data_IF_753376187039
#
_entry.id   IF_753376187039
#
_cell.length_a   1.000
_cell.length_b   1.000
_cell.length_c   1.000
_cell.angle_alpha   90.00
_cell.angle_beta   90.00
_cell.angle_gamma   90.00
#
_symmetry.space_group_name_H-M   'P 1'
#
loop_
_entity.id
_entity.type
_entity.pdbx_description
1 polymer ?
#
# COMPACT_ATOMS: atom_id res chain seq x y z
N UNK A 1 -5.60 -10.04 8.68
CA UNK A 1 -6.52 -9.52 9.74
C UNK A 1 -7.79 -9.34 8.95
N UNK A 2 -9.34 -9.58 9.33
CA UNK A 2 -10.07 -8.71 9.21
C UNK A 2 -9.98 -7.75 10.34
N UNK A 3 -9.89 -6.21 10.11
CA UNK A 3 -9.77 -5.28 11.24
C UNK A 3 -10.93 -5.73 12.36
N UNK A 4 -10.37 -5.37 13.53
CA UNK A 4 -10.93 -5.73 14.64
C UNK A 4 -11.48 -4.50 14.66
N UNK A 5 -12.85 -4.49 15.28
CA UNK A 5 -14.35 -3.47 15.05
C UNK A 5 -13.40 -2.11 15.67
N UNK A 6 -12.44 -1.94 16.47
CA UNK A 6 -11.73 -0.77 17.10
C UNK A 6 -11.01 -0.34 15.67
N UNK A 7 -9.82 -0.93 15.26
CA UNK A 7 -9.16 -0.79 14.01
C UNK A 7 -10.02 -0.23 12.70
N UNK A 8 -10.54 -0.91 12.37
CA UNK A 8 -11.95 -0.29 11.25
C UNK A 8 -12.45 1.07 11.90
N UNK A 9 -13.49 0.83 12.77
CA UNK A 9 -14.09 2.47 13.72
C UNK A 9 -12.64 3.31 13.71
N UNK A 10 -11.18 2.98 14.16
CA UNK A 10 -10.37 4.14 13.85
C UNK A 10 -10.02 4.82 12.49
N UNK A 11 -9.90 3.99 11.42
CA UNK A 11 -9.81 4.22 10.06
C UNK A 11 -10.96 5.51 9.39
N UNK A 12 -12.30 4.43 9.87
CA UNK A 12 -13.30 5.03 9.53
C UNK A 12 -13.66 6.43 10.18
N UNK A 13 -13.06 6.39 11.47
CA UNK A 13 -12.95 7.96 11.92
C UNK A 13 -12.39 9.27 10.95
N UNK A 14 -11.26 8.67 10.83
CA UNK A 14 -10.58 9.70 9.74
C UNK A 14 -10.92 9.86 8.89
N UNK A 15 -11.23 8.88 7.91
CA UNK A 15 -12.41 9.07 6.63
C UNK A 15 -13.49 10.30 7.10
N UNK A 16 -14.48 9.88 7.59
CA UNK A 16 -15.31 10.52 8.25
C UNK A 16 -15.10 12.17 8.94
N UNK A 17 -13.69 12.47 9.58
CA UNK A 17 -13.13 13.42 9.80
C UNK A 17 -12.96 14.74 8.53
N UNK A 18 -11.86 13.74 7.32
CA UNK A 18 -11.96 14.03 6.19
C UNK A 18 -12.65 14.96 5.51
N UNK A 19 -14.43 13.82 5.38
CA UNK A 19 -15.24 14.55 4.78
C UNK A 19 -16.03 15.55 5.43
N UNK A 20 -15.99 15.50 6.68
CA UNK A 20 -16.25 17.12 7.29
C UNK A 20 -15.73 17.92 7.32
N UNK A 21 -14.17 18.07 6.82
CA UNK A 21 -13.11 18.80 6.86
C UNK A 21 -13.98 19.74 5.47
N UNK A 22 -13.48 18.41 4.42
CA UNK A 22 -13.69 18.98 2.97
C UNK A 22 -15.23 19.70 2.80
N UNK A 23 -16.31 19.02 3.75
CA UNK A 23 -17.49 20.23 3.74
C UNK A 23 -17.42 21.40 4.29
N UNK A 24 -16.84 21.52 5.32
CA UNK A 24 -16.49 22.78 5.98
C UNK A 24 -15.71 23.74 4.81
N UNK A 25 -14.66 23.59 3.87
CA UNK A 25 -13.99 23.84 3.00
C UNK A 25 -15.09 24.69 1.71
N UNK A 26 -15.81 23.86 1.60
CA UNK A 26 -16.61 23.52 0.63
C UNK A 26 -17.92 24.80 1.03
N UNK A 27 -18.47 24.91 2.42
CA UNK A 27 -19.35 25.61 2.56
C UNK A 27 -18.88 26.93 2.83
N UNK A 28 -17.34 27.15 3.62
CA UNK A 28 -16.37 28.61 3.30
C UNK A 28 -16.74 29.02 1.77
N UNK A 29 -16.18 28.28 0.61
CA UNK A 29 -15.96 28.73 -0.73
C UNK A 29 -17.55 29.13 -1.25
N UNK A 30 -18.62 28.30 -0.52
CA UNK A 30 -19.77 29.05 -1.06
C UNK A 30 -20.46 30.24 -0.53
N UNK A 31 -19.80 30.44 0.80
CA UNK A 31 -19.94 31.23 1.48
C UNK A 31 -19.67 32.95 0.84
N UNK A 32 -18.17 32.31 0.83
CA UNK A 32 -17.35 33.29 0.19
C UNK A 32 -18.49 33.98 -1.28
N UNK A 33 -18.23 32.57 -2.29
CA UNK A 33 -18.52 33.09 -3.81
C UNK A 33 -19.92 33.32 -3.46
N UNK A 34 -20.89 33.81 -2.78
CA UNK A 34 -22.48 34.13 -2.99
C UNK A 34 -22.05 35.59 -2.39
N UNK A 35 -21.08 35.69 -1.32
CA UNK A 35 -20.98 37.14 -1.15
C UNK A 35 -20.38 37.94 -1.86
N UNK A 36 -19.69 37.41 -2.79
CA UNK A 36 -18.73 38.38 -3.87
C UNK A 36 -19.76 38.17 -5.41
N UNK A 37 -20.38 37.33 -5.30
CA UNK A 37 -21.66 37.09 -6.89
C UNK A 37 -22.75 36.52 -6.31
N UNK A 38 -23.50 37.84 -5.94
CA UNK A 38 -24.70 37.48 -5.68
C UNK A 38 -25.62 36.19 -6.21
N UNK A 39 -25.45 36.81 -7.68
CA UNK A 39 -26.08 35.28 -8.71
C UNK A 39 -25.97 34.26 -8.69
N UNK A 40 -24.85 33.88 -7.93
CA UNK A 40 -24.41 32.34 -7.63
C UNK A 40 -25.85 31.57 -6.92
N UNK A 41 -25.85 32.48 -6.28
CA UNK A 41 -27.41 31.79 -5.12
C UNK A 41 -28.84 31.92 -5.90
N UNK A 42 -29.14 32.99 -6.50
CA UNK A 42 -30.02 33.10 -7.51
C UNK A 42 -29.84 31.54 -8.77
N UNK A 43 -28.95 31.55 -9.45
CA UNK A 43 -28.45 30.27 -10.20
C UNK A 43 -29.21 28.73 -9.07
N UNK A 44 -28.85 29.02 -8.46
CA UNK A 44 -28.87 27.42 -7.46
C UNK A 44 -30.49 27.42 -6.99
N UNK A 45 -30.91 28.47 -6.59
CA UNK A 45 -32.36 28.98 -6.36
C UNK A 45 -33.50 28.27 -7.50
N UNK A 46 -32.93 29.24 -8.56
CA UNK A 46 -33.60 28.72 -10.13
C UNK A 46 -33.42 27.38 -10.34
N UNK A 47 -31.85 26.86 -10.23
CA UNK A 47 -31.95 25.01 -10.53
C UNK A 47 -32.97 24.59 -9.68
N UNK A 48 -33.33 24.61 -8.46
CA UNK A 48 -33.81 24.11 -7.26
C UNK A 48 -34.95 24.20 -7.57
N UNK A 49 -35.71 25.36 -7.76
CA UNK A 49 -37.40 25.62 -8.37
C UNK A 49 -37.58 24.68 -9.73
N UNK A 50 -36.43 24.70 -10.99
CA UNK A 50 -36.52 23.90 -12.11
C UNK A 50 -36.85 22.27 -11.78
N UNK A 51 -36.22 21.87 -10.59
CA UNK A 51 -36.43 20.67 -10.08
C UNK A 51 -37.19 19.97 -9.86
N UNK A 52 -37.43 20.88 -8.54
CA UNK A 52 -39.04 20.61 -7.67
C UNK A 52 -40.12 20.76 -8.91
N UNK A 53 -40.29 21.76 -9.72
CA UNK A 53 -41.43 21.87 -10.95
C UNK A 53 -41.45 20.13 -11.76
N UNK A 54 -40.37 19.47 -11.98
CA UNK A 54 -39.89 18.50 -12.93
C UNK A 54 -40.55 17.30 -11.96
N UNK A 55 -40.36 17.08 -10.75
CA UNK A 55 -40.75 16.23 -10.08
C UNK A 55 -42.15 15.99 -9.77
N UNK A 56 -42.85 17.24 -9.75
CA UNK A 56 -44.46 17.25 -9.91
C UNK A 56 -45.10 17.21 -11.12
N UNK A 57 -44.58 17.37 -12.27
CA UNK A 57 -45.22 17.05 -13.60
C UNK A 57 -44.90 15.53 -13.68
N UNK A 58 -44.06 14.69 -13.31
CA UNK A 58 -43.63 13.56 -13.75
C UNK A 58 -45.27 12.96 -12.69
N UNK A 59 -45.02 13.21 -11.06
CA UNK A 59 -46.29 12.88 -10.64
C UNK A 59 -47.10 12.81 -11.51
N UNK A 60 -47.18 13.92 -11.81
CA UNK A 60 -48.90 14.07 -12.47
C UNK A 60 -48.91 13.48 -14.04
N UNK A 61 -48.66 12.85 -14.30
CA UNK A 61 -48.34 12.31 -15.48
C UNK A 61 -48.23 13.20 -16.89
N UNK A 62 -47.56 14.28 -17.01
CA UNK A 62 -47.44 15.04 -17.76
C UNK A 62 -46.09 14.41 -18.52
N UNK A 63 -45.99 13.95 -20.23
CA UNK A 63 -44.84 13.98 -20.71
C UNK A 63 -44.11 14.76 -21.40
N UNK A 64 -44.17 16.25 -21.81
CA UNK A 64 -43.72 17.05 -22.13
C UNK A 64 -42.60 17.91 -21.11
N UNK A 65 -41.33 17.94 -22.21
CA UNK A 65 -40.53 18.88 -21.74
C UNK A 65 -39.52 18.34 -20.72
N UNK A 66 -38.72 17.27 -20.75
CA UNK A 66 -38.05 16.62 -20.30
C UNK A 66 -36.47 17.27 -21.14
N UNK A 67 -36.45 17.53 -22.31
CA UNK A 67 -35.26 17.82 -22.76
C UNK A 67 -35.01 19.72 -22.88
N UNK A 68 -35.86 19.92 -22.47
CA UNK A 68 -36.48 21.60 -21.86
C UNK A 68 -35.49 21.51 -20.66
N UNK A 69 -35.91 20.99 -19.89
CA UNK A 69 -35.24 21.23 -18.45
C UNK A 69 -33.69 20.95 -18.47
N UNK A 70 -33.05 19.44 -18.77
CA UNK A 70 -31.74 19.46 -19.42
C UNK A 70 -30.99 20.79 -20.28
N UNK A 71 -31.91 21.55 -20.82
CA UNK A 71 -31.05 22.20 -21.65
C UNK A 71 -31.11 23.84 -20.29
N UNK A 72 -31.91 24.43 -19.75
CA UNK A 72 -32.28 25.23 -18.78
C UNK A 72 -31.20 24.94 -17.91
N UNK A 73 -30.83 23.82 -17.00
CA UNK A 73 -30.02 23.54 -16.27
C UNK A 73 -28.55 23.50 -16.92
N UNK A 74 -28.40 23.19 -18.03
CA UNK A 74 -26.78 23.70 -18.40
C UNK A 74 -26.50 24.72 -18.86
N UNK A 75 -27.94 25.31 -19.33
CA UNK A 75 -27.21 27.16 -19.24
C UNK A 75 -27.27 27.84 -18.40
N UNK A 76 -28.22 27.52 -17.07
CA UNK A 76 -27.45 27.59 -15.98
C UNK A 76 -26.49 27.17 -15.26
N UNK A 77 -26.07 26.26 -15.75
CA UNK A 77 -24.43 25.40 -14.78
C UNK A 77 -23.36 26.63 -16.08
N UNK A 78 -23.31 26.45 -17.18
CA UNK A 78 -22.94 27.80 -17.97
C UNK A 78 -22.25 28.87 -17.39
N UNK A 79 -23.43 29.41 -17.32
CA UNK A 79 -23.26 30.66 -16.57
C UNK A 79 -22.68 30.79 -15.35
N UNK A 80 -23.15 30.28 -14.70
CA UNK A 80 -22.02 29.25 -13.15
C UNK A 80 -21.04 29.75 -13.18
N UNK A 81 -20.64 28.76 -14.25
CA UNK A 81 -19.08 28.42 -14.45
C UNK A 81 -18.37 29.92 -15.08
N UNK A 82 -18.61 30.58 -16.05
CA UNK A 82 -18.44 31.89 -16.44
C UNK A 82 -18.45 33.07 -15.30
N UNK A 83 -19.28 33.10 -14.37
CA UNK A 83 -19.39 33.87 -13.67
C UNK A 83 -17.95 33.76 -12.59
N UNK A 84 -18.29 32.21 -11.90
CA UNK A 84 -16.68 31.88 -11.65
C UNK A 84 -15.53 32.64 -11.95
N UNK A 85 -15.48 32.09 -13.22
CA UNK A 85 -14.21 32.49 -13.74
C UNK A 85 -13.73 33.88 -14.12
N UNK A 86 -14.44 34.58 -14.58
CA UNK A 86 -14.85 36.24 -14.48
C UNK A 86 -14.22 36.54 -13.59
N UNK A 87 -14.94 36.27 -12.39
CA UNK A 87 -14.54 37.12 -10.78
C UNK A 87 -13.24 36.64 -10.43
N UNK A 88 -12.43 35.64 -11.32
CA UNK A 88 -10.92 34.89 -10.88
C UNK A 88 -10.79 33.66 -9.57
N UNK A 89 -12.35 32.66 -9.76
CA UNK A 89 -12.62 31.69 -9.39
C UNK A 89 -12.11 30.53 -9.95
N UNK A 90 -11.82 29.50 -9.88
CA UNK A 90 -11.34 28.04 -10.63
C UNK A 90 -13.02 27.45 -11.18
N UNK A 91 -13.63 27.08 -12.11
CA UNK A 91 -14.60 26.70 -12.50
C UNK A 91 -15.27 25.59 -11.59
N UNK A 92 -14.62 24.78 -10.83
CA UNK A 92 -14.64 24.19 -9.90
C UNK A 92 -14.57 24.03 -8.62
N UNK A 93 -14.77 25.70 -7.63
CA UNK A 93 -14.68 26.16 -7.48
C UNK A 93 -15.28 26.06 -6.09
N UNK A 94 -16.93 25.56 -6.23
CA UNK A 94 -18.09 25.25 -5.49
C UNK A 94 -18.08 23.49 -5.28
N UNK A 95 -17.31 23.15 -6.09
CA UNK A 95 -17.29 21.46 -5.50
C UNK A 95 -16.93 21.10 -4.03
N UNK A 96 -17.29 19.76 -3.99
CA UNK A 96 -16.37 19.27 -2.71
C UNK A 96 -15.26 19.20 -3.05
N UNK A 97 -14.20 19.20 -2.01
CA UNK A 97 -12.79 18.77 -2.37
C UNK A 97 -12.98 17.60 -1.61
N UNK A 98 -11.99 16.32 -2.89
CA UNK A 98 -11.55 15.09 -2.22
C UNK A 98 -10.50 14.85 -2.57
N UNK A 99 -10.00 14.31 -0.99
CA UNK A 99 -8.11 13.98 -1.36
C UNK A 99 -8.01 12.22 -2.13
N UNK A 100 -9.40 11.41 -2.11
CA UNK A 100 -9.39 10.38 -3.03
C UNK A 100 -10.54 10.44 -4.13
N UNK A 101 -10.20 10.69 -5.37
CA UNK A 101 -10.86 11.03 -6.53
C UNK A 101 -11.26 9.76 -6.49
N UNK A 102 -10.83 8.49 -6.54
CA UNK A 102 -11.70 7.30 -6.33
C UNK A 102 -13.22 7.13 -5.70
N UNK A 103 -12.67 7.39 -4.53
CA UNK A 103 -13.65 6.88 -3.44
C UNK A 103 -14.33 7.80 -2.77
N UNK A 104 -14.11 9.28 -3.18
CA UNK A 104 -14.79 10.64 -2.63
C UNK A 104 -14.36 10.52 -1.17
N UNK A 105 -13.09 9.93 -0.71
CA UNK A 105 -12.98 10.30 0.67
C UNK A 105 -14.04 8.95 1.53
N UNK A 106 -14.94 8.45 1.04
CA UNK A 106 -15.65 7.07 1.43
C UNK A 106 -14.91 5.95 2.03
N UNK A 107 -13.87 5.59 1.27
CA UNK A 107 -13.14 4.40 1.81
C UNK A 107 -13.55 3.43 0.86
N UNK A 108 -14.56 3.73 -0.14
CA UNK A 108 -15.30 2.09 -0.77
C UNK A 108 -15.67 2.49 -2.15
N UNK A 109 -15.63 1.79 -2.87
CA UNK A 109 -16.22 1.70 -4.56
C UNK A 109 -17.56 1.07 -4.36
N UNK A 110 -18.78 1.48 -4.20
CA UNK A 110 -19.82 0.59 -3.56
C UNK A 110 -20.13 -0.72 -2.95
N UNK A 111 -19.47 -1.65 -2.83
CA UNK A 111 -19.80 -2.78 -1.50
C UNK A 111 -17.70 -2.79 -1.23
N UNK A 112 -17.19 -2.57 -2.18
CA UNK A 112 -16.03 -2.59 -2.24
C UNK A 112 -14.83 -2.29 -1.52
N UNK A 113 -13.75 -2.52 -0.65
CA UNK A 113 -13.27 -1.52 -0.16
C UNK A 113 -12.19 -0.88 -1.22
N UNK A 114 -12.16 0.49 -1.34
CA UNK A 114 -11.21 1.56 -2.07
C UNK A 114 -9.64 1.23 -1.75
N UNK A 115 -9.00 1.12 -2.72
CA UNK A 115 -7.70 1.17 -2.47
C UNK A 115 -6.88 2.01 -1.48
N UNK A 116 -7.36 3.52 -1.15
CA UNK A 116 -6.64 4.48 -0.36
C UNK A 116 -7.35 3.74 1.13
N UNK A 117 -8.20 3.29 1.43
CA UNK A 117 -8.78 2.07 2.39
C UNK A 117 -7.65 1.01 2.94
N UNK A 118 -7.93 0.06 2.27
CA UNK A 118 -6.88 -0.73 2.40
C UNK A 118 -5.40 -0.51 2.50
N UNK A 119 -4.76 0.88 1.67
CA UNK A 119 -3.50 1.69 2.16
C UNK A 119 -2.90 2.11 3.48
N UNK A 120 -4.87 2.61 4.26
CA UNK A 120 -4.63 3.27 5.53
C UNK A 120 -5.23 1.88 6.82
N UNK A 121 -5.22 0.86 6.17
CA UNK A 121 -5.29 -0.50 7.20
C UNK A 121 -4.11 -1.18 7.58
N UNK A 122 -3.23 -1.04 6.05
CA UNK A 122 -1.55 -1.17 6.22
C UNK A 122 -0.86 -0.47 7.07
N UNK A 123 -0.87 1.09 7.28
CA UNK A 123 -0.41 2.29 7.62
C UNK A 123 -0.82 1.85 9.52
N UNK A 124 -1.88 1.12 9.69
CA UNK A 124 -2.65 1.46 10.92
C UNK A 124 -1.42 0.34 11.69
N UNK A 125 -1.67 -1.12 10.57
CA UNK A 125 -0.77 -2.28 11.15
C UNK A 125 0.41 -1.83 11.51
N UNK A 126 0.87 -1.16 10.75
CA UNK A 126 2.38 -0.89 11.02
C UNK A 126 2.67 0.08 11.72
N UNK A 127 1.86 1.01 12.39
CA UNK A 127 1.33 1.72 13.30
C UNK A 127 1.17 0.94 14.90
N UNK A 128 0.93 0.01 14.58
CA UNK A 128 0.48 -1.07 15.79
C UNK A 128 1.65 -1.94 16.21
N UNK A 129 2.52 -2.31 14.74
CA UNK A 129 4.06 -3.42 14.83
C UNK A 129 4.97 -2.77 15.18
N UNK A 130 5.07 -1.67 15.63
CA UNK A 130 6.04 -0.32 16.15
C UNK A 130 6.94 -0.67 14.59
N UNK A 131 6.77 -1.22 13.71
CA UNK A 131 7.64 -0.78 11.83
C UNK A 131 7.57 0.61 11.93
N UNK A 132 6.32 0.93 11.99
CA UNK A 132 7.21 2.56 11.91
C UNK A 132 8.24 3.44 12.72
N UNK A 133 8.62 2.93 13.71
CA UNK A 133 9.70 3.43 14.49
C UNK A 133 10.81 2.70 13.89
N UNK A 134 10.88 1.02 13.20
CA UNK A 134 12.12 0.03 12.96
C UNK A 134 12.55 1.20 11.97
N UNK A 135 11.48 1.51 10.34
CA UNK A 135 11.95 1.94 9.73
C UNK A 135 12.45 3.09 9.36
N UNK A 136 12.39 4.03 10.66
CA UNK A 136 12.96 5.35 10.48
C UNK A 136 14.06 5.16 10.85
N UNK A 137 14.94 4.34 11.60
CA UNK A 137 16.20 3.70 11.67
C UNK A 137 17.01 2.44 11.17
N UNK A 138 16.28 1.68 10.43
CA UNK A 138 16.61 0.83 9.27
C UNK A 138 16.17 1.46 8.03
N UNK A 139 17.00 2.20 7.53
CA UNK A 139 16.29 2.85 6.09
C UNK A 139 18.48 3.41 5.40
N UNK A 140 18.08 3.39 3.73
CA UNK A 140 19.25 3.41 3.51
C UNK A 140 20.78 4.67 3.63
N UNK A 141 20.01 5.61 4.58
CA UNK A 141 20.62 6.70 4.74
C UNK A 141 21.12 5.86 6.45
N UNK A 142 21.01 5.10 6.70
CA UNK A 142 21.55 4.67 8.07
C UNK A 142 22.06 3.03 7.52
N UNK A 143 22.37 2.45 6.71
CA UNK A 143 23.20 1.61 6.18
C UNK A 143 24.37 1.71 6.34
N UNK A 144 25.36 1.09 6.90
CA UNK A 144 26.98 1.45 7.23
C UNK A 144 27.77 0.18 6.76
N UNK A 145 28.66 0.08 5.62
CA UNK A 145 29.57 -0.65 4.82
C UNK A 145 30.59 -0.77 6.26
N UNK A 146 30.73 0.19 7.28
CA UNK A 146 31.60 -0.19 7.86
C UNK A 146 31.50 -1.76 9.10
N UNK A 147 30.47 -2.01 9.38
CA UNK A 147 30.04 -3.58 9.81
C UNK A 147 31.02 -4.54 8.91
N UNK A 148 31.05 -4.50 8.20
CA UNK A 148 31.26 -5.54 6.79
C UNK A 148 32.83 -5.85 6.74
N UNK A 149 33.24 -6.72 6.78
CA UNK A 149 35.18 -6.80 6.59
C UNK A 149 35.34 -6.82 5.16
N UNK A 150 36.43 -6.16 4.73
CA UNK A 150 37.29 -6.40 3.18
C UNK A 150 38.09 -7.64 3.29
N UNK A 151 38.11 -8.47 4.44
CA UNK A 151 39.24 -9.57 4.63
C UNK A 151 38.59 -10.87 4.58
N UNK A 152 37.45 -10.54 5.14
CA UNK A 152 36.45 -12.13 5.11
C UNK A 152 35.72 -12.51 3.47
N UNK A 153 35.93 -13.32 3.12
CA UNK A 153 35.71 -13.62 1.83
C UNK A 153 34.54 -15.12 1.73
N UNK A 154 33.73 -14.81 1.03
CA UNK A 154 32.47 -16.21 0.58
C UNK A 154 33.26 -16.85 -0.12
N UNK A 155 33.57 -17.98 0.40
CA UNK A 155 34.47 -19.36 -0.12
C UNK A 155 34.08 -20.06 -1.57
N UNK A 156 33.06 -19.96 -1.75
CA UNK A 156 31.87 -19.97 -3.06
C UNK A 156 32.09 -19.15 -4.17
N UNK A 157 31.94 -17.46 -4.24
CA UNK A 157 32.26 -16.36 -4.77
C UNK A 157 33.67 -16.00 -4.98
N UNK A 158 34.34 -15.89 -3.59
CA UNK A 158 36.10 -14.68 -3.39
C UNK A 158 35.81 -13.72 -3.45
N UNK A 159 34.35 -13.18 -3.10
CA UNK A 159 34.23 -11.83 -2.67
C UNK A 159 34.10 -11.73 -1.13
N UNK A 160 34.39 -9.98 -0.93
CA UNK A 160 34.18 -9.81 0.45
C UNK A 160 33.23 -9.82 1.18
N UNK A 161 32.82 -9.94 2.25
CA UNK A 161 31.30 -9.43 2.89
C UNK A 161 31.38 -7.84 2.59
N UNK A 162 32.49 -6.94 2.91
CA UNK A 162 31.82 -5.91 2.00
C UNK A 162 31.36 -5.38 0.59
N UNK A 163 31.95 -6.30 -0.35
CA UNK A 163 31.67 -6.36 -1.64
C UNK A 163 30.15 -7.06 -1.77
N UNK A 164 29.76 -8.59 -0.87
CA UNK A 164 29.06 -8.76 -1.33
C UNK A 164 27.44 -7.75 -0.35
N UNK A 165 27.79 -7.01 0.71
CA UNK A 165 26.83 -6.09 1.18
C UNK A 165 26.69 -5.30 0.10
N UNK A 166 27.79 -4.70 -0.28
CA UNK A 166 27.78 -3.61 -1.69
C UNK A 166 26.78 -3.68 -2.98
N UNK A 167 27.30 -5.27 -3.05
CA UNK A 167 26.33 -5.73 -4.09
C UNK A 167 24.67 -5.80 -3.57
N UNK A 168 24.63 -6.56 -2.75
CA UNK A 168 23.02 -6.51 -2.21
C UNK A 168 22.52 -4.70 -2.10
N UNK A 169 23.08 -4.01 -1.45
CA UNK A 169 22.89 -2.43 -1.11
C UNK A 169 22.64 -1.95 -2.52
N UNK A 170 23.17 -2.39 -4.01
CA UNK A 170 22.68 -1.48 -5.12
C UNK A 170 21.63 -2.41 -5.52
N UNK A 171 22.07 -3.62 -5.25
CA UNK A 171 20.24 -4.29 -5.90
C UNK A 171 19.37 -4.07 -5.01
N UNK A 172 18.84 -3.86 -4.22
CA UNK A 172 17.99 -3.32 -3.09
C UNK A 172 17.89 -1.37 -3.49
N UNK A 173 18.91 -0.49 -4.10
CA UNK A 173 18.48 0.61 -4.75
C UNK A 173 17.89 0.83 -5.97
N UNK A 174 18.80 -0.21 -7.35
CA UNK A 174 17.95 -0.84 -8.21
C UNK A 174 16.58 -0.94 -8.26
N UNK A 175 15.99 -2.21 -7.29
CA UNK A 175 15.05 -2.36 -6.78
C UNK A 175 13.71 -1.64 -7.12
N UNK A 176 14.19 -0.66 -6.17
CA UNK A 176 13.35 0.42 -5.43
C UNK A 176 13.24 1.88 -6.38
N UNK A 177 14.77 1.72 -7.15
CA UNK A 177 14.52 2.85 -8.60
C UNK A 177 13.39 2.42 -10.01
N UNK A 178 13.38 0.93 -10.30
CA UNK A 178 12.92 0.56 -11.21
C UNK A 178 11.64 -0.03 -10.83
N UNK A 179 11.38 0.14 -9.61
CA UNK A 179 9.99 -0.95 -9.28
C UNK A 179 8.32 -0.45 -10.03
N UNK A 180 8.20 0.72 -10.32
CA UNK A 180 7.22 0.57 -11.19
C UNK A 180 6.77 0.48 -13.03
N UNK A 181 8.39 0.18 -12.84
CA UNK A 181 8.71 -0.10 -14.61
C UNK A 181 8.78 -1.42 -14.76
N UNK A 182 9.70 -2.55 -13.50
CA UNK A 182 10.25 -3.74 -13.98
C UNK A 182 9.55 -5.02 -12.72
N UNK A 183 8.80 -5.43 -12.97
CA UNK A 183 8.85 -6.58 -12.27
C UNK A 183 9.83 -7.89 -11.84
N UNK A 184 10.35 -7.49 -10.55
CA UNK A 184 11.29 -8.39 -10.36
C UNK A 184 10.65 -8.57 -8.31
N UNK A 185 11.61 -10.06 -8.10
CA UNK A 185 11.43 -10.41 -7.28
C UNK A 185 12.51 -10.67 -6.18
N UNK A 186 13.11 -10.20 -4.80
CA UNK A 186 14.27 -10.34 -4.02
C UNK A 186 14.37 -11.74 -3.41
N UNK A 187 15.55 -12.20 -3.68
CA UNK A 187 15.48 -13.46 -2.20
C UNK A 187 16.76 -13.19 -1.67
N UNK A 188 16.89 -12.71 0.00
CA UNK A 188 18.33 -12.31 0.52
C UNK A 188 18.17 -13.89 1.52
N UNK A 189 19.34 -14.67 1.34
CA UNK A 189 19.78 -15.15 2.16
C UNK A 189 21.38 -15.14 2.83
N UNK A 190 21.60 -16.38 4.06
CA UNK A 190 22.48 -16.09 4.80
C UNK A 190 22.47 -15.93 6.11
N UNK A 191 23.50 -16.25 6.96
CA UNK A 191 23.71 -16.32 8.37
C UNK A 191 22.99 -15.32 9.31
N UNK A 192 22.54 -15.74 10.39
CA UNK A 192 21.82 -14.43 11.20
C UNK A 192 22.55 -13.20 11.33
N UNK A 193 21.76 -12.47 11.27
CA UNK A 193 22.45 -10.82 11.75
C UNK A 193 23.26 -10.28 10.66
N UNK A 194 23.53 -10.93 9.49
CA UNK A 194 24.55 -9.77 8.39
C UNK A 194 23.68 -8.80 7.43
N UNK A 195 22.15 -8.30 7.76
CA UNK A 195 21.89 -7.29 7.33
C UNK A 195 20.73 -7.75 6.30
N UNK A 196 19.77 -8.60 6.01
CA UNK A 196 18.85 -9.46 5.21
C UNK A 196 17.41 -8.49 6.01
N UNK A 197 17.39 -8.40 6.97
CA UNK A 197 15.88 -7.83 7.89
C UNK A 197 16.45 -5.88 7.10
N UNK A 198 17.45 -5.78 7.55
CA UNK A 198 17.59 -4.51 7.21
C UNK A 198 17.59 -4.28 5.98
N UNK A 199 17.75 -4.88 4.86
CA UNK A 199 17.86 -4.27 3.87
C UNK A 199 16.55 -4.53 3.10
N UNK A 200 15.78 -5.64 3.63
CA UNK A 200 14.18 -5.33 3.26
C UNK A 200 13.26 -4.31 3.87
N UNK A 201 14.04 -3.78 4.95
CA UNK A 201 13.25 -2.22 5.67
C UNK A 201 13.50 -1.27 4.96
N UNK A 202 14.96 -0.97 4.32
CA UNK A 202 15.40 -0.04 3.48
C UNK A 202 14.45 -0.18 2.07
N UNK A 203 14.21 -1.40 1.50
CA UNK A 203 13.02 -1.06 0.44
C UNK A 203 11.79 -0.84 0.90
N UNK A 204 11.42 -1.35 2.15
CA UNK A 204 9.82 -1.07 2.47
C UNK A 204 9.74 0.56 2.79
N UNK A 205 10.70 1.24 3.62
CA UNK A 205 10.49 2.77 3.67
C UNK A 205 10.45 3.44 2.44
N UNK A 206 11.41 3.37 1.40
CA UNK A 206 11.41 3.84 0.34
C UNK A 206 9.97 3.66 -0.41
N UNK A 207 9.70 2.58 -0.67
CA UNK A 207 8.25 1.96 -1.38
C UNK A 207 7.10 2.67 -0.77
N UNK A 208 7.14 2.89 1.37
CA UNK A 208 5.89 3.68 1.44
C UNK A 208 5.93 4.92 1.82
N UNK A 209 7.21 5.69 1.59
CA UNK A 209 7.38 6.87 0.98
C UNK A 209 6.98 7.61 -0.59
N UNK A 210 7.30 6.42 -1.13
CA UNK A 210 6.20 6.74 -2.63
C UNK A 210 4.98 6.21 -2.72
N UNK A 211 4.44 6.27 -1.43
CA UNK A 211 2.96 5.53 -1.62
C UNK A 211 2.52 4.56 -1.86
N UNK A 212 3.27 3.64 -2.07
CA UNK A 212 3.28 2.03 -2.83
C UNK A 212 2.43 1.21 -1.43
N UNK A 213 1.52 0.35 -1.91
CA UNK A 213 1.31 -0.74 -1.00
C UNK A 213 2.24 -1.50 -0.24
N UNK A 214 2.95 -1.47 0.80
CA UNK A 214 4.11 -2.56 1.44
C UNK A 214 3.27 -3.74 2.02
N UNK A 215 3.42 -4.60 2.36
CA UNK A 215 2.82 -5.71 3.42
C UNK A 215 4.26 -6.52 4.18
N UNK A 216 4.35 -5.95 5.19
CA UNK A 216 5.65 -7.45 5.93
C UNK A 216 5.33 -8.40 6.81
N UNK A 217 5.75 -9.26 6.69
CA UNK A 217 5.30 -10.31 7.59
C UNK A 217 6.46 -10.91 8.06
N UNK A 218 6.89 -11.29 9.57
CA UNK A 218 7.51 -12.28 9.54
C UNK A 218 6.73 -13.70 9.07
N UNK A 219 7.78 -14.93 8.71
CA UNK A 219 6.94 -15.57 8.13
C UNK A 219 6.27 -16.71 9.18
N UNK A 220 6.25 -16.82 10.01
CA UNK A 220 5.06 -17.51 11.63
C UNK A 220 3.78 -16.57 11.32
N UNK A 221 4.55 -14.97 11.28
CA UNK A 221 2.93 -14.03 11.11
C UNK A 221 2.26 -14.19 9.78
N UNK A 222 3.21 -14.58 8.65
CA UNK A 222 2.14 -14.63 7.54
C UNK A 222 1.50 -16.33 7.56
N UNK A 223 2.52 -17.37 8.01
CA UNK A 223 1.15 -18.33 7.50
C UNK A 223 0.02 -18.44 8.96
N UNK A 224 0.56 -18.02 9.72
CA UNK A 224 -0.21 -18.14 10.95
C UNK A 224 -1.70 -17.24 10.30
N UNK A 225 -1.95 -15.92 9.82
CA UNK A 225 -2.40 -15.26 8.76
C UNK A 225 -3.31 -16.14 7.73
N UNK A 226 -2.64 -16.75 7.05
CA UNK A 226 -3.35 -17.76 5.86
C UNK A 226 -3.61 -18.97 6.73
N UNK A 227 -3.02 -19.55 7.62
CA UNK A 227 -4.13 -20.60 8.14
C UNK A 227 -5.51 -20.08 8.95
N UNK A 228 -5.72 -18.57 9.13
CA UNK A 228 -6.74 -18.52 9.79
C UNK A 228 -7.41 -17.86 8.36
N UNK A 229 -7.08 -17.42 7.62
CA UNK A 229 -8.01 -17.02 6.33
C UNK A 229 -8.44 -18.21 6.02
N UNK A 230 -7.67 -19.72 6.23
CA UNK A 230 -8.32 -20.56 5.45
C UNK A 230 -9.24 -21.23 6.36
N UNK A 231 -9.14 -21.17 7.53
CA UNK A 231 -9.97 -21.93 8.20
C UNK A 231 -11.42 -21.39 8.49
N UNK A 232 -11.63 -19.68 7.95
CA UNK A 232 -12.22 -18.80 8.28
C UNK A 232 -13.48 -19.17 7.05
N UNK A 233 -14.93 -19.43 7.72
CA UNK A 233 -15.79 -19.76 6.48
C UNK A 233 -16.75 -18.31 7.08
N UNK A 234 -16.51 -17.22 6.70
CA UNK A 234 -17.42 -16.20 6.30
C UNK A 234 -17.11 -15.25 5.46
N UNK A 235 -18.15 -14.76 4.89
CA UNK A 235 -18.88 -14.29 3.26
C UNK A 235 -18.54 -13.16 2.73
N UNK A 236 -16.74 -12.41 3.63
CA UNK A 236 -16.38 -11.10 3.31
C UNK A 236 -15.21 -11.62 1.89
N UNK A 237 -14.52 -10.64 1.48
CA UNK A 237 -13.62 -11.47 0.40
C UNK A 237 -12.57 -11.64 1.25
N UNK A 238 -11.55 -13.01 0.76
CA UNK A 238 -10.72 -13.76 1.64
C UNK A 238 -9.53 -12.19 1.92
N UNK A 239 -9.77 -12.50 3.04
CA UNK A 239 -8.29 -11.58 3.39
C UNK A 239 -6.99 -12.17 3.14
N UNK A 240 -6.72 -12.78 2.39
CA UNK A 240 -5.72 -13.37 1.66
C UNK A 240 -5.31 -11.95 0.35
N UNK A 241 -6.30 -11.82 -0.25
CA UNK A 241 -6.60 -10.82 -1.66
C UNK A 241 -5.60 -9.80 -1.42
N UNK A 242 -5.17 -8.61 0.05
CA UNK A 242 -4.28 -7.84 0.43
C UNK A 242 -3.13 -8.55 0.45
N UNK A 243 -2.74 -9.85 0.61
CA UNK A 243 -1.33 -10.45 0.35
C UNK A 243 -1.06 -10.53 -1.02
N UNK A 244 -2.37 -10.94 -1.97
CA UNK A 244 -2.26 -11.63 -3.28
C UNK A 244 -1.84 -10.04 -3.99
N UNK A 245 -2.53 -8.82 -3.93
CA UNK A 245 -2.94 -7.68 -4.78
C UNK A 245 -1.72 -6.33 -4.09
N UNK A 246 -1.32 -6.58 -3.16
CA UNK A 246 -0.44 -5.17 -2.83
C UNK A 246 0.97 -5.66 -3.27
N UNK A 247 1.30 -4.50 -3.63
CA UNK A 247 2.59 -3.76 -4.67
C UNK A 247 4.00 -4.68 -4.37
N UNK A 248 4.00 -4.33 -3.14
CA UNK A 248 5.16 -5.38 -2.27
C UNK A 248 5.14 -6.01 -1.27
N UNK A 249 5.02 -7.59 -1.14
CA UNK A 249 5.14 -8.41 -0.14
C UNK A 249 6.27 -9.06 0.26
N UNK A 250 6.76 -8.84 1.99
CA UNK A 250 7.75 -8.98 2.25
C UNK A 250 7.68 -9.47 3.84
N UNK A 251 8.47 -11.08 3.44
CA UNK A 251 8.11 -12.34 4.40
C UNK A 251 10.19 -12.48 4.90
N UNK A 252 9.77 -12.15 6.02
CA UNK A 252 11.19 -12.10 6.62
C UNK A 252 11.14 -13.24 7.02
N UNK A 253 12.69 -13.44 7.38
CA UNK A 253 13.12 -14.89 8.48
C UNK A 253 12.19 -16.01 8.18
N UNK A 254 11.76 -16.68 6.96
CA UNK A 254 11.27 -17.69 6.36
C UNK A 254 12.28 -18.95 6.67
N UNK A 255 11.74 -20.05 7.10
CA UNK A 255 12.29 -21.11 8.16
C UNK A 255 12.26 -21.00 9.38
N UNK A 256 11.68 -20.06 10.26
CA UNK A 256 11.52 -20.14 11.73
C UNK A 256 10.82 -20.49 11.93
N UNK A 257 9.39 -20.83 11.53
CA UNK A 257 7.63 -21.09 11.58
C UNK A 257 7.89 -22.66 11.69
N UNK A 258 6.94 -23.08 12.09
CA UNK A 258 6.72 -24.93 12.11
C UNK A 258 6.30 -25.60 10.84
N UNK A 259 7.32 -25.94 9.66
CA UNK A 259 6.70 -26.17 8.73
C UNK A 259 6.32 -27.43 8.58
N UNK A 260 4.94 -27.76 8.02
CA UNK A 260 4.13 -29.10 7.66
C UNK A 260 3.57 -28.98 5.82
N UNK A 261 2.92 -29.65 5.71
CA UNK A 261 2.80 -29.81 4.32
C UNK A 261 1.40 -28.50 3.79
N UNK A 262 0.86 -28.29 4.77
CA UNK A 262 -0.39 -27.13 5.02
C UNK A 262 0.67 -25.71 4.48
N UNK A 263 1.61 -25.49 5.23
CA UNK A 263 2.76 -24.08 5.20
C UNK A 263 3.36 -24.55 3.81
N UNK A 264 4.08 -25.42 3.62
CA UNK A 264 4.64 -25.63 2.13
C UNK A 264 3.67 -25.08 0.85
N UNK A 265 2.16 -25.64 1.15
CA UNK A 265 1.62 -25.42 0.03
C UNK A 265 0.71 -23.87 -0.03
N UNK A 266 0.56 -23.63 0.92
CA UNK A 266 0.53 -21.96 1.40
C UNK A 266 1.44 -21.04 0.81
N UNK A 267 2.56 -20.90 1.06
CA UNK A 267 3.96 -20.85 0.37
C UNK A 267 3.97 -20.95 -1.17
N UNK A 268 3.67 -21.93 -1.82
CA UNK A 268 3.75 -22.09 -2.95
C UNK A 268 2.74 -21.44 -4.06
N UNK A 269 1.99 -21.48 -3.13
CA UNK A 269 0.20 -20.63 -3.62
C UNK A 269 0.68 -18.85 -3.61
N UNK A 270 0.91 -18.36 -2.48
CA UNK A 270 1.08 -17.24 -2.45
C UNK A 270 2.36 -16.61 -3.70
N UNK A 271 3.23 -17.61 -3.66
CA UNK A 271 4.39 -17.05 -4.44
C UNK A 271 3.66 -17.29 -5.91
N UNK A 272 2.85 -17.78 -6.29
CA UNK A 272 2.35 -18.56 -7.77
C UNK A 272 1.60 -17.41 -8.53
N UNK A 273 0.56 -17.03 -7.19
CA UNK A 273 -0.41 -15.74 -7.35
C UNK A 273 0.10 -14.66 -7.46
N UNK A 274 1.12 -14.28 -6.55
CA UNK A 274 1.84 -13.01 -6.94
C UNK A 274 2.61 -12.73 -8.26
N UNK A 275 3.28 -13.58 -9.15
CA UNK A 275 3.93 -14.15 -9.81
C UNK A 275 3.30 -13.67 -11.32
N UNK A 276 2.13 -14.66 -10.64
CA UNK A 276 0.84 -14.36 -11.99
C UNK A 276 0.37 -13.00 -12.26
N UNK A 277 0.36 -12.54 -10.89
CA UNK A 277 -0.22 -10.99 -10.87
C UNK A 277 0.89 -9.96 -11.21
N UNK A 278 1.89 -10.21 -11.57
CA UNK A 278 3.20 -9.50 -11.45
C UNK A 278 3.27 -8.65 -10.30
N UNK A 279 3.19 -9.06 -9.28
CA UNK A 279 3.15 -8.42 -8.05
C UNK A 279 4.73 -8.64 -6.73
N UNK A 280 5.30 -7.44 -6.39
CA UNK A 280 6.64 -7.86 -6.74
C UNK A 280 6.67 -8.27 -4.58
N UNK A 281 7.75 -9.51 -5.01
CA UNK A 281 8.04 -10.15 -3.49
C UNK A 281 9.19 -10.22 -3.01
N UNK A 282 9.42 -9.76 -2.05
CA UNK A 282 10.93 -10.01 -1.41
C UNK A 282 10.98 -11.36 -0.48
N UNK A 283 11.89 -11.66 -0.05
CA UNK A 283 11.97 -13.17 0.82
C UNK A 283 13.34 -12.79 1.41
N UNK A 284 13.53 -13.08 2.77
CA UNK A 284 14.59 -13.34 3.56
C UNK A 284 14.37 -14.98 4.10
N UNK A 285 16.06 -15.70 4.68
CA UNK A 285 16.01 -16.43 4.83
C UNK A 285 17.17 -17.14 5.60
N UNK A 286 17.22 -17.46 6.96
CA UNK A 286 18.37 -18.19 7.75
C UNK A 286 19.12 -19.28 6.80
N UNK A 287 17.92 -19.85 6.05
CA UNK A 287 18.23 -21.63 5.60
C UNK A 287 19.50 -21.41 4.53
N UNK A 288 20.37 -22.56 4.63
CA UNK A 288 21.15 -22.73 3.02
C UNK A 288 19.91 -23.12 2.30
N UNK A 289 20.88 -22.90 0.92
CA UNK A 289 19.31 -23.39 -0.81
C UNK A 289 19.24 -24.88 -0.46
N UNK A 290 20.02 -25.71 -0.04
CA UNK A 290 19.58 -27.17 0.04
C UNK A 290 18.28 -27.25 1.22
N UNK A 291 18.52 -26.64 2.82
CA UNK A 291 17.71 -27.00 3.52
C UNK A 291 16.38 -26.28 3.30
N UNK A 292 16.76 -25.04 2.31
CA UNK A 292 15.33 -24.45 2.02
C UNK A 292 14.39 -25.49 1.22
N UNK A 293 14.87 -26.06 0.27
CA UNK A 293 14.43 -27.17 -0.79
C UNK A 293 13.62 -28.73 -0.11
N UNK A 294 14.39 -28.55 0.78
CA UNK A 294 14.19 -29.96 2.15
C UNK A 294 12.75 -29.10 2.66
N UNK A 295 13.00 -28.09 3.13
CA UNK A 295 11.72 -27.70 3.98
C UNK A 295 10.55 -27.15 3.00
N UNK A 296 10.60 -26.36 1.88
CA UNK A 296 9.42 -25.95 1.40
C UNK A 296 9.14 -26.99 0.05
N UNK A 297 9.72 -27.75 -0.26
CA UNK A 297 9.92 -28.67 -1.55
C UNK A 297 10.68 -28.05 -2.77
N UNK A 298 11.23 -28.75 -3.40
CA UNK A 298 12.31 -28.55 -4.72
C UNK A 298 10.85 -27.79 -5.61
N UNK A 299 9.87 -28.19 -5.70
CA UNK A 299 8.90 -27.41 -6.29
C UNK A 299 8.78 -26.25 -6.33
N UNK A 300 8.46 -25.19 -4.59
CA UNK A 300 8.92 -24.37 -4.68
C UNK A 300 10.30 -23.34 -4.84
N UNK A 301 11.40 -24.07 -4.47
CA UNK A 301 12.43 -23.85 -4.75
C UNK A 301 12.63 -23.65 -6.09
N UNK A 302 11.77 -24.41 -7.10
CA UNK A 302 12.72 -24.14 -8.56
C UNK A 302 11.69 -23.04 -8.95
N UNK A 303 10.57 -22.72 -8.61
CA UNK A 303 9.62 -21.37 -8.63
C UNK A 303 10.17 -20.20 -8.25
N UNK A 304 11.02 -20.22 -7.38
CA UNK A 304 12.06 -19.32 -6.22
C UNK A 304 13.23 -18.64 -7.29
N UNK A 305 13.50 -20.05 -7.63
CA UNK A 305 15.54 -20.03 -8.60
C UNK A 305 15.06 -19.27 -9.48
N UNK A 306 13.63 -20.14 -10.70
CA UNK A 306 13.31 -19.20 -11.94
C UNK A 306 13.46 -17.42 -11.86
N UNK A 307 12.00 -17.05 -11.24
CA UNK A 307 11.44 -16.16 -10.90
C UNK A 307 12.43 -14.45 -9.54
N UNK A 308 13.12 -14.85 -9.02
CA UNK A 308 13.89 -14.03 -8.33
C UNK A 308 15.07 -14.09 -8.35
N UNK A 309 15.76 -12.84 -7.99
CA UNK A 309 16.94 -12.26 -7.79
C UNK A 309 17.91 -12.53 -6.31
N UNK A 310 18.19 -13.68 -6.41
CA UNK A 310 18.77 -14.39 -5.48
C UNK A 310 20.33 -13.97 -4.78
N UNK A 311 20.69 -13.37 -3.51
CA UNK A 311 21.67 -12.80 -3.27
C UNK A 311 22.08 -12.92 -1.93
N UNK A 312 23.17 -13.74 -1.87
CA UNK A 312 23.65 -14.23 -1.11
C UNK A 312 24.41 -12.66 0.31
N UNK A 313 24.11 -12.80 1.47
CA UNK A 313 24.97 -12.14 2.38
C UNK A 313 25.86 -13.21 3.14
N UNK A 314 27.14 -12.37 3.33
CA UNK A 314 28.08 -13.01 4.21
C UNK A 314 28.37 -11.90 5.21
N UNK A 315 28.70 -12.38 6.26
CA UNK A 315 29.15 -11.99 7.74
C UNK A 315 29.12 -11.79 8.81
N UNK A 316 29.83 -11.56 9.72
CA UNK A 316 29.57 -11.92 11.06
C UNK A 316 28.00 -10.87 11.53
N UNK A 317 27.48 -11.51 12.60
CA UNK A 317 26.50 -10.94 12.98
C UNK A 317 26.51 -9.32 13.73
N UNK A 318 26.32 -8.41 12.90
CA UNK A 318 26.49 -7.15 12.96
C UNK A 318 25.67 -6.08 14.25
N UNK A 319 24.54 -6.93 14.65
CA UNK A 319 24.07 -6.55 15.96
C UNK A 319 24.97 -7.44 17.38
N UNK A 320 25.74 -7.95 17.09
CA UNK A 320 26.63 -8.48 17.78
C UNK A 320 27.60 -7.63 18.01
N UNK A 321 28.32 -7.20 16.70
CA UNK A 321 29.23 -6.11 16.48
C UNK A 321 28.97 -4.95 17.15
N UNK A 322 27.68 -4.14 16.88
CA UNK A 322 27.20 -2.71 17.46
C UNK A 322 27.82 -2.85 18.89
N UNK A 323 26.89 -4.04 19.95
CA UNK A 323 27.05 -4.47 21.21
C UNK A 323 28.55 -4.26 21.67
N UNK A 324 29.49 -5.05 21.27
CA UNK A 324 31.14 -5.04 21.11
C UNK A 324 31.56 -3.42 20.95
N UNK A 325 31.16 -2.93 20.11
CA UNK A 325 31.50 -1.42 19.94
C UNK A 325 31.09 -0.54 20.50
N UNK A 326 30.24 -0.66 21.69
CA UNK A 326 29.55 0.35 22.38
C UNK A 326 28.30 0.93 21.82
N UNK A 327 27.60 0.71 20.69
CA UNK A 327 26.22 1.06 20.62
C UNK A 327 25.35 0.67 21.16
N UNK A 328 24.31 1.65 21.98
CA UNK A 328 23.09 1.67 22.57
C UNK A 328 22.29 1.38 21.78
#
# INVERSE_FOLDING_TARGET
>A
MPLQNYQYDTIMREYNRRQAQNRRIQEEHQAEAYEKIPRLREIDEEVATLSARKVRALINRQESGIDDLRNDIALLSQERTALLLSSGYPADYLEMPCTCPICQDTGYVGSQKCSCFKKAEIELLYTQSNLKEILEKENFDHFSFAFYSDTITNDSTGLTERETARRAYNLAKDFVAGFDNTFENLFFYGDTGVGKTFLSHCIAHELLESAHCVLYFSAFDLFDFLAGSAFSRKNDTPDDELIFDCDLLIIDDLGTELTNSFVSSQLFLCINERIMRKKSTIISTNLKLEDFSATYSERTFSRIASNYRMTKLVGKDIRIQKIFLGGK
#
